data_IF_455030000866
#
_entry.id   IF_455030000866
#
_cell.length_a   1.000
_cell.length_b   1.000
_cell.length_c   1.000
_cell.angle_alpha   90.00
_cell.angle_beta   90.00
_cell.angle_gamma   90.00
#
_symmetry.space_group_name_H-M   'P 1'
#
loop_
_entity.id
_entity.type
_entity.pdbx_description
1 polymer ?
#
# COMPACT_ATOMS: atom_id res chain seq x y z
N UNK A 1 -3.20 -6.22 9.18
CA UNK A 1 -3.06 -5.28 8.32
C UNK A 1 -3.62 -5.75 6.66
N UNK A 2 -4.76 -4.84 5.77
CA UNK A 2 -4.37 -4.95 4.84
C UNK A 2 -4.30 -3.46 4.15
N UNK A 3 -4.03 -3.94 2.67
CA UNK A 3 -3.57 -2.95 2.03
C UNK A 3 -4.51 -1.33 2.30
N UNK A 4 -5.54 -1.52 2.71
CA UNK A 4 -6.41 0.02 2.64
C UNK A 4 -5.80 0.25 4.07
N UNK A 5 -5.25 -0.35 4.95
CA UNK A 5 -4.84 0.19 6.30
C UNK A 5 -3.30 1.12 5.90
N UNK A 6 -2.59 0.06 5.23
CA UNK A 6 -1.24 0.82 4.53
C UNK A 6 -1.36 2.22 4.11
N UNK A 7 -2.43 2.25 3.25
CA UNK A 7 -2.75 3.00 2.35
C UNK A 7 -3.03 4.66 3.25
N UNK A 8 -4.71 4.22 4.46
CA UNK A 8 -4.54 5.13 5.13
C UNK A 8 -3.30 5.88 6.24
N UNK A 9 -3.01 4.49 6.45
CA UNK A 9 -1.51 4.75 7.35
C UNK A 9 -0.53 5.55 6.87
N UNK A 10 -0.21 6.07 5.37
CA UNK A 10 0.53 6.59 4.59
C UNK A 10 0.26 8.05 4.67
N UNK A 11 -1.29 7.98 4.55
CA UNK A 11 -1.81 9.43 4.81
C UNK A 11 -1.71 10.19 6.03
N UNK A 12 -1.76 9.42 6.75
CA UNK A 12 -1.10 9.96 8.68
C UNK A 12 -0.12 10.23 8.81
N UNK A 13 0.95 9.57 8.20
CA UNK A 13 2.47 9.66 9.06
C UNK A 13 2.83 10.77 7.73
N UNK A 14 2.81 10.52 6.18
CA UNK A 14 3.52 11.44 5.49
C UNK A 14 2.44 12.03 4.85
N UNK A 15 1.58 12.83 4.90
CA UNK A 15 0.91 13.43 3.73
C UNK A 15 1.36 13.57 1.96
N UNK A 16 2.80 13.77 2.15
CA UNK A 16 3.28 14.55 1.29
C UNK A 16 3.79 12.59 0.01
N UNK A 17 4.15 12.16 0.58
CA UNK A 17 4.56 10.86 -0.06
C UNK A 17 2.93 10.12 -0.02
N UNK A 18 2.18 10.72 0.67
CA UNK A 18 0.89 9.98 0.38
C UNK A 18 0.24 10.35 -1.01
N UNK A 19 0.27 12.27 -1.03
CA UNK A 19 0.12 12.55 -2.67
C UNK A 19 0.90 12.44 -3.59
N UNK A 20 2.47 11.85 -3.37
CA UNK A 20 3.08 11.32 -4.47
C UNK A 20 2.89 10.46 -5.60
N UNK A 21 1.88 9.34 -3.80
CA UNK A 21 1.69 8.08 -4.66
C UNK A 21 0.71 8.32 -5.41
N UNK A 22 -0.46 8.66 -4.71
CA UNK A 22 -1.56 8.82 -5.57
C UNK A 22 -1.22 9.87 -6.96
N UNK A 23 -0.41 10.90 -6.93
CA UNK A 23 -0.31 11.49 -8.37
C UNK A 23 0.14 10.39 -9.08
N UNK A 24 1.18 9.16 -8.54
CA UNK A 24 1.91 8.12 -9.57
C UNK A 24 0.90 7.23 -10.36
N UNK A 25 0.10 7.13 -8.94
CA UNK A 25 -1.20 6.19 -9.83
C UNK A 25 -1.62 7.23 -10.38
N UNK A 26 -2.53 8.00 -10.54
CA UNK A 26 -3.97 8.73 -11.46
C UNK A 26 -2.79 9.13 -12.49
N UNK A 27 -1.36 9.27 -12.63
CA UNK A 27 -0.53 9.14 -14.48
C UNK A 27 -0.18 7.48 -15.23
N UNK A 28 -0.28 7.03 -14.18
CA UNK A 28 -0.37 5.64 -14.71
C UNK A 28 -1.84 5.04 -15.14
N UNK A 29 -2.64 5.96 -14.21
CA UNK A 29 -4.33 5.52 -14.87
C UNK A 29 -5.16 4.43 -14.21
N UNK A 30 -3.98 3.85 -12.97
CA UNK A 30 -4.19 3.17 -11.96
C UNK A 30 -5.24 3.53 -10.39
N UNK A 31 -5.38 4.68 -10.24
CA UNK A 31 -5.50 5.48 -9.09
C UNK A 31 -6.88 4.30 -8.77
N UNK A 32 -7.85 4.84 -9.65
CA UNK A 32 -9.41 4.09 -9.22
C UNK A 32 -9.51 2.54 -9.58
N UNK A 33 -8.53 1.81 -10.05
CA UNK A 33 -8.52 0.60 -9.63
C UNK A 33 -7.92 0.61 -8.60
N UNK A 34 -6.69 1.16 -7.99
CA UNK A 34 -6.32 0.66 -6.86
C UNK A 34 -7.30 1.05 -5.61
N UNK A 35 -8.03 1.92 -5.67
CA UNK A 35 -8.87 2.56 -4.33
C UNK A 35 -10.26 1.50 -4.74
N UNK A 36 -10.73 1.26 -5.82
CA UNK A 36 -12.07 0.47 -6.27
C UNK A 36 -11.85 -1.05 -5.97
N UNK A 37 -10.55 -1.58 -6.13
CA UNK A 37 -10.25 -3.28 -6.29
C UNK A 37 -9.36 -3.52 -5.27
N UNK A 38 -8.09 -2.76 -5.71
CA UNK A 38 -6.83 -3.34 -4.43
C UNK A 38 -6.87 -3.10 -2.84
N UNK A 39 -7.65 -2.01 -2.63
CA UNK A 39 -7.92 -1.21 -1.78
C UNK A 39 -9.10 -2.53 -0.39
N UNK A 40 -9.74 -3.63 -1.06
CA UNK A 40 -10.33 -4.44 -0.74
C UNK A 40 -9.37 -5.25 0.21
N UNK A 41 -10.14 -5.54 1.50
CA UNK A 41 -9.50 -6.70 2.60
C UNK A 41 -8.67 -7.47 2.18
N UNK A 42 -9.18 -8.51 1.29
CA UNK A 42 -8.98 -9.92 0.93
C UNK A 42 -8.44 -9.64 -0.56
N UNK A 43 -8.09 -8.68 -0.96
CA UNK A 43 -7.28 -8.75 -2.10
C UNK A 43 -6.34 -9.60 -2.23
N UNK A 44 -6.01 -10.36 -3.12
CA UNK A 44 -4.72 -11.32 -4.15
C UNK A 44 -3.65 -10.11 -4.11
N UNK A 45 -2.80 -10.09 -3.97
CA UNK A 45 -1.22 -9.59 -4.51
C UNK A 45 -0.88 -9.97 -5.33
N UNK A 46 -0.85 -11.26 -5.88
CA UNK A 46 -0.67 -11.77 -6.79
C UNK A 46 -1.31 -11.41 -8.31
N UNK A 47 -2.50 -10.50 -7.74
CA UNK A 47 -3.56 -10.33 -9.35
C UNK A 47 -3.22 -8.32 -9.11
N UNK A 48 -2.45 -8.02 -8.06
CA UNK A 48 -1.50 -6.60 -8.54
C UNK A 48 -1.33 -6.39 -9.57
N UNK A 49 -1.78 -5.38 -10.44
CA UNK A 49 -1.47 -4.78 -11.70
C UNK A 49 0.02 -4.62 -11.82
N UNK A 50 1.55 -4.47 -12.53
CA UNK A 50 2.46 -4.48 -12.53
C UNK A 50 3.05 -3.15 -12.48
N UNK A 51 2.41 -1.89 -12.46
CA UNK A 51 2.34 -0.74 -12.24
C UNK A 51 1.63 -0.01 -11.19
N UNK A 52 0.78 -0.92 -10.49
CA UNK A 52 0.75 -0.97 -9.19
C UNK A 52 1.64 -1.28 -8.19
N UNK A 53 1.99 -2.21 -8.34
CA UNK A 53 2.84 -2.72 -7.44
C UNK A 53 4.55 -2.40 -7.43
N UNK A 54 5.04 -1.50 -8.75
CA UNK A 54 5.69 -0.70 -8.59
C UNK A 54 5.60 0.57 -7.40
N UNK A 55 4.53 0.97 -7.77
CA UNK A 55 3.64 2.25 -7.35
C UNK A 55 4.09 1.63 -5.69
N UNK A 56 2.99 0.65 -4.99
CA UNK A 56 3.54 -0.19 -4.02
C UNK A 56 4.53 -0.18 -3.61
N UNK A 57 5.64 -1.04 -3.78
CA UNK A 57 6.83 -1.19 -3.69
C UNK A 57 7.55 0.31 -3.36
N UNK A 58 7.64 1.27 -4.10
CA UNK A 58 7.95 2.57 -3.89
C UNK A 58 7.58 3.24 -3.00
N UNK A 59 6.30 2.72 -2.53
CA UNK A 59 5.67 3.98 -1.41
C UNK A 59 5.24 3.44 -0.69
N UNK A 60 4.83 2.40 0.09
CA UNK A 60 4.07 1.52 0.88
C UNK A 60 5.01 0.21 1.29
N UNK A 61 6.27 0.25 0.81
CA UNK A 61 7.29 -0.32 1.73
C UNK A 61 6.98 -2.03 1.16
N UNK A 62 6.19 -2.35 0.16
CA UNK A 62 6.19 -3.90 -0.32
C UNK A 62 7.62 -4.66 -1.08
N UNK A 63 7.52 -5.32 -1.34
CA UNK A 63 8.65 -6.35 -2.28
C UNK A 63 7.94 -7.15 -3.10
N UNK A 64 8.86 -7.37 -3.91
CA UNK A 64 8.41 -8.47 -4.79
C UNK A 64 8.03 -9.94 -4.34
N UNK A 65 8.45 -10.07 -3.35
CA UNK A 65 8.46 -11.56 -2.72
C UNK A 65 7.22 -11.21 -1.99
N UNK A 66 6.51 -10.25 -1.18
CA UNK A 66 4.90 -9.99 -0.58
C UNK A 66 3.87 -10.42 -2.24
N UNK A 67 4.17 -9.64 -3.25
CA UNK A 67 3.00 -10.31 -4.31
C UNK A 67 3.46 -11.52 -4.31
N UNK A 68 4.64 -12.22 -4.36
CA UNK A 68 4.73 -13.93 -5.47
C UNK A 68 4.15 -14.55 -4.16
N UNK A 69 4.56 -14.12 -2.83
CA UNK A 69 3.80 -15.05 -1.61
C UNK A 69 2.74 -14.62 -1.52
N UNK A 70 1.85 -13.45 -1.70
CA UNK A 70 0.47 -13.06 -1.16
C UNK A 70 0.78 -13.31 0.05
N UNK A 71 1.58 -12.17 0.23
CA UNK A 71 2.05 -11.70 2.14
C UNK A 71 1.95 -10.11 2.06
N UNK A 72 1.55 -9.98 3.44
CA UNK A 72 1.90 -8.26 3.73
C UNK A 72 3.32 -8.09 4.24
N UNK A 73 3.54 -6.83 3.81
CA UNK A 73 5.22 -6.28 4.36
C UNK A 73 4.93 -6.33 5.91
N UNK A 74 6.49 -7.18 6.59
CA UNK A 74 6.29 -6.53 7.76
C UNK A 74 7.43 -5.33 8.01
N UNK A 75 6.13 -4.15 7.98
CA UNK A 75 6.33 -3.11 7.92
C UNK A 75 6.88 -2.73 9.43
N UNK A 76 8.09 -2.28 9.54
CA UNK A 76 9.10 -1.52 10.92
C UNK A 76 8.16 -0.53 11.72
N UNK A 77 7.81 -0.01 10.91
CA UNK A 77 6.89 0.98 11.87
C UNK A 77 5.68 0.99 12.35
N UNK A 78 5.44 -0.55 12.43
CA UNK A 78 3.99 -1.34 13.26
C UNK A 78 4.48 -1.40 14.68
N UNK A 79 5.45 -1.59 14.87
CA UNK A 79 6.19 -1.30 16.37
C UNK A 79 5.95 -0.04 17.24
N UNK A 80 5.36 1.06 16.23
CA UNK A 80 5.12 2.24 17.38
C UNK A 80 3.94 2.30 17.50
N UNK A 81 2.89 1.37 17.01
CA UNK A 81 1.30 1.40 17.07
C UNK A 81 1.06 0.79 18.95
N UNK A 82 1.55 -0.32 19.24
CA UNK A 82 1.32 -1.12 20.24
C UNK A 82 1.60 -0.55 21.53
N UNK A 83 2.29 0.98 20.76
CA UNK A 83 2.78 1.81 22.33
C UNK A 83 1.53 3.46 21.84
N UNK A 84 0.99 3.63 21.60
CA UNK A 84 0.39 4.38 21.00
C UNK A 84 -1.02 4.20 21.16
N UNK A 85 -1.74 3.61 21.50
CA UNK A 85 -3.02 2.88 21.57
C UNK A 85 -3.30 2.43 23.06
N UNK A 86 -2.38 2.17 23.69
CA UNK A 86 -2.36 2.14 25.65
C UNK A 86 -2.37 3.81 26.21
#
# INVERSE_FOLDING_TARGET
MNIKESYEYLRVVDERRYNEFRAKLALEGCLTTFERTVCKPDYNLKRVDFWIAECMIEYLEFDYENFRSNTMPETAHLFGIQNKLE
#
